data_IF_710552752992
#
_entry.id   IF_710552752992
#
_cell.length_a   1.000
_cell.length_b   1.000
_cell.length_c   1.000
_cell.angle_alpha   90.00
_cell.angle_beta   90.00
_cell.angle_gamma   90.00
#
_symmetry.space_group_name_H-M   'P 1'
#
loop_
_entity.id
_entity.type
_entity.pdbx_description
1 polymer ?
#
# COMPACT_ATOMS: atom_id res chain seq x y z
N UNK A 1 -7.11 5.88 -11.31
CA UNK A 1 -5.57 5.63 -10.61
C UNK A 1 -5.31 5.36 -9.40
N UNK A 2 -4.81 4.37 -8.43
CA UNK A 2 -4.82 3.80 -7.24
C UNK A 2 -3.30 4.13 -6.86
N UNK A 3 -3.05 4.74 -5.45
CA UNK A 3 -1.89 5.02 -4.98
C UNK A 3 -1.84 3.68 -3.70
N UNK A 4 -1.11 3.25 -3.58
CA UNK A 4 -0.29 2.33 -2.57
C UNK A 4 0.29 2.71 -1.23
N UNK A 5 -0.08 2.40 -0.10
CA UNK A 5 1.29 2.69 1.02
C UNK A 5 1.34 0.94 1.63
N UNK A 6 2.21 0.42 2.01
CA UNK A 6 2.59 -0.44 2.76
C UNK A 6 3.17 0.01 3.88
N UNK A 7 2.87 -0.28 5.40
CA UNK A 7 3.45 0.09 6.49
C UNK A 7 3.78 -1.07 7.18
N UNK A 8 5.36 -1.51 7.57
CA UNK A 8 5.18 -1.82 8.80
C UNK A 8 5.05 -1.53 10.05
N UNK A 9 5.34 -2.59 11.61
CA UNK A 9 5.06 -2.12 12.51
C UNK A 9 5.92 -1.33 12.98
N UNK A 10 7.54 -1.58 12.28
CA UNK A 10 8.38 -0.66 12.44
C UNK A 10 8.14 1.22 11.64
N UNK A 11 7.43 1.37 11.44
CA UNK A 11 6.92 2.47 10.59
C UNK A 11 7.83 2.99 9.33
N UNK A 12 8.28 1.65 8.60
CA UNK A 12 9.10 2.02 7.43
C UNK A 12 7.62 1.93 6.10
N UNK A 13 7.53 2.87 5.52
CA UNK A 13 6.97 2.82 4.57
C UNK A 13 7.36 2.42 2.59
N UNK A 14 6.52 1.89 2.37
CA UNK A 14 6.67 1.34 0.91
C UNK A 14 5.75 2.03 -0.17
N UNK A 15 5.97 2.87 -1.43
CA UNK A 15 4.69 3.01 -1.93
C UNK A 15 4.81 2.95 -3.13
N UNK A 16 3.56 2.10 -3.62
CA UNK A 16 3.76 1.86 -5.33
C UNK A 16 1.89 2.95 -6.01
N UNK A 17 2.31 3.11 -7.43
CA UNK A 17 1.06 3.40 -8.28
C UNK A 17 0.74 2.79 -9.30
N UNK A 18 -0.56 2.80 -9.27
CA UNK A 18 -1.38 1.58 -10.58
C UNK A 18 -2.74 1.94 -11.18
N UNK A 19 -2.43 2.28 -12.21
CA UNK A 19 -3.33 2.83 -12.82
C UNK A 19 -4.83 1.84 -13.20
N UNK A 20 -4.45 0.38 -12.96
CA UNK A 20 -5.52 -0.58 -13.61
C UNK A 20 -6.34 -2.15 -12.63
N UNK A 21 -5.60 -1.99 -11.59
CA UNK A 21 -5.95 -2.99 -10.67
C UNK A 21 -6.78 -2.84 -9.39
N UNK A 22 -7.84 -3.88 -8.96
CA UNK A 22 -8.51 -3.81 -8.00
C UNK A 22 -7.88 -3.68 -6.81
N UNK A 23 -8.19 -2.86 -6.04
CA UNK A 23 -7.37 -2.40 -4.61
C UNK A 23 -7.36 -3.90 -3.86
N UNK A 24 -7.53 -4.71 -3.82
CA UNK A 24 -6.98 -5.93 -3.08
C UNK A 24 -5.49 -6.50 -4.14
N UNK A 25 -5.67 -6.21 -5.61
CA UNK A 25 -4.91 -6.90 -6.00
C UNK A 25 -3.61 -6.50 -5.72
N UNK A 26 -3.47 -4.48 -6.08
CA UNK A 26 -2.25 -4.05 -5.95
C UNK A 26 -1.88 -3.73 -4.61
N UNK A 27 -3.20 -4.42 -3.30
CA UNK A 27 -2.59 -4.59 -2.17
C UNK A 27 -1.63 -5.66 -2.05
N UNK A 28 -2.15 -6.94 -2.49
CA UNK A 28 -1.43 -8.27 -2.33
C UNK A 28 -0.11 -8.42 -3.07
N UNK A 29 0.08 -7.46 -4.63
CA UNK A 29 1.57 -7.09 -5.18
C UNK A 29 2.47 -6.34 -3.85
N UNK A 30 1.88 -5.31 -3.55
CA UNK A 30 2.74 -4.47 -2.45
C UNK A 30 3.09 -4.92 -1.41
N UNK A 31 2.33 -5.89 -0.75
CA UNK A 31 2.76 -6.62 0.09
C UNK A 31 3.93 -7.35 -0.15
N UNK A 32 4.11 -8.33 -1.45
CA UNK A 32 4.86 -9.17 -2.09
C UNK A 32 6.07 -8.34 -2.32
N UNK A 33 5.81 -7.13 -3.11
CA UNK A 33 7.15 -7.08 -3.71
C UNK A 33 7.96 -6.01 -1.88
N UNK A 34 7.32 -5.63 -0.86
CA UNK A 34 7.75 -4.87 0.21
C UNK A 34 8.53 -5.96 0.63
N UNK A 35 8.25 -7.10 0.66
CA UNK A 35 8.99 -8.54 1.52
C UNK A 35 9.78 -9.22 0.84
N UNK A 36 9.99 -8.78 -0.52
CA UNK A 36 11.26 -8.71 -1.48
C UNK A 36 12.13 -8.20 -1.36
N UNK A 37 11.78 -6.76 -1.27
CA UNK A 37 12.93 -5.75 -1.64
C UNK A 37 13.54 -5.04 -0.12
N UNK A 38 12.57 -5.61 0.88
CA UNK A 38 12.46 -5.31 2.07
C UNK A 38 12.60 -6.24 3.17
N UNK A 39 13.46 -7.24 3.44
CA UNK A 39 13.41 -8.63 3.75
C UNK A 39 13.38 -7.89 5.59
N UNK A 40 13.40 -6.93 5.80
CA UNK A 40 13.80 -6.74 7.39
C UNK A 40 12.47 -6.08 7.86
N UNK A 41 11.41 -6.01 6.65
CA UNK A 41 10.03 -6.30 6.87
C UNK A 41 9.54 -7.15 6.79
N UNK A 42 9.39 -8.16 7.25
CA UNK A 42 9.06 -9.58 7.45
C UNK A 42 8.02 -9.75 8.48
N UNK A 43 8.22 -8.66 9.02
CA UNK A 43 6.78 -8.36 10.18
C UNK A 43 5.15 -8.11 9.26
N UNK A 44 4.48 -8.17 10.33
CA UNK A 44 2.96 -7.25 10.10
C UNK A 44 3.58 -6.43 9.26
N UNK A 45 2.58 -6.23 7.98
CA UNK A 45 2.54 -5.12 7.13
C UNK A 45 1.03 -4.85 7.13
N UNK A 46 0.80 -3.29 6.92
CA UNK A 46 -0.49 -2.77 6.79
C UNK A 46 -0.51 -2.45 5.37
N UNK A 47 -1.01 -2.43 4.40
CA UNK A 47 -1.50 -1.60 3.12
C UNK A 47 -2.61 -0.89 3.17
N UNK A 48 -2.36 0.12 2.53
CA UNK A 48 -3.51 0.85 2.57
C UNK A 48 -3.59 1.72 1.19
N UNK A 49 -4.61 1.48 0.51
CA UNK A 49 -4.54 1.53 -0.84
C UNK A 49 -6.09 2.95 -0.91
N UNK A 50 -5.54 3.53 -1.43
CA UNK A 50 -6.50 4.98 -2.31
C UNK A 50 -6.74 5.22 -3.72
N UNK A 51 -7.89 5.38 -4.29
CA UNK A 51 -8.40 5.81 -5.27
C UNK A 51 -7.94 7.00 -5.78
N UNK A 52 -6.40 7.25 -6.37
CA UNK A 52 -6.33 8.29 -6.66
C UNK A 52 -7.57 8.89 -8.37
N UNK A 53 -8.44 10.28 -7.52
CA UNK A 53 -9.11 10.67 -8.95
C UNK A 53 -8.25 11.73 -9.88
N UNK A 54 -8.72 11.18 -10.86
CA UNK A 54 -8.28 12.04 -11.98
C UNK A 54 -7.87 13.33 -11.64
N UNK A 55 -7.40 14.23 -10.83
CA UNK A 55 -6.62 15.77 -10.90
C UNK A 55 -6.85 15.94 -9.32
N UNK A 56 -6.55 14.93 -8.48
CA UNK A 56 -5.74 14.78 -7.17
C UNK A 56 -4.20 14.52 -6.83
N UNK A 57 -3.58 14.54 -7.90
CA UNK A 57 -2.13 14.54 -7.63
C UNK A 57 -1.32 15.14 -6.63
N UNK A 58 -1.56 16.19 -5.83
CA UNK A 58 -1.38 16.93 -5.31
C UNK A 58 -1.60 16.44 -3.54
N UNK A 59 -2.81 16.36 -3.70
CA UNK A 59 -3.32 16.19 -1.94
C UNK A 59 -2.91 14.87 -1.08
N UNK A 60 -2.00 15.25 -0.25
CA UNK A 60 -1.42 14.06 0.79
C UNK A 60 -3.40 13.17 0.92
N UNK A 61 -3.21 11.90 0.52
CA UNK A 61 -4.54 10.87 0.91
C UNK A 61 -4.85 11.56 2.26
N UNK A 62 -6.27 11.57 2.35
CA UNK A 62 -6.99 11.62 3.97
C UNK A 62 -6.97 10.34 4.23
N UNK A 63 -6.41 9.63 5.27
CA UNK A 63 -6.93 8.20 5.57
C UNK A 63 -8.29 7.68 5.89
N UNK A 64 -8.84 8.55 5.41
CA UNK A 64 -10.69 7.83 5.67
C UNK A 64 -11.02 6.99 4.29
N UNK A 65 -10.77 7.47 3.43
CA UNK A 65 -10.66 7.04 1.93
C UNK A 65 -9.83 5.89 1.39
N UNK A 66 -8.65 5.65 2.54
CA UNK A 66 -8.06 4.29 2.37
C UNK A 66 -8.93 2.80 2.36
N UNK A 67 -9.19 1.96 1.25
CA UNK A 67 -8.92 0.26 1.74
C UNK A 67 -7.84 0.28 2.34
N UNK A 68 -8.08 -0.62 4.03
CA UNK A 68 -6.60 -1.05 4.67
C UNK A 68 -7.27 -2.48 4.48
N UNK A 69 -5.75 -3.48 4.28
CA UNK A 69 -5.25 -4.98 4.11
C UNK A 69 -4.47 -4.88 5.09
N UNK A 70 -4.67 -5.76 6.27
CA UNK A 70 -3.95 -6.32 7.33
C UNK A 70 -2.90 -8.37 6.75
N UNK A 71 -1.88 -7.67 6.09
CA UNK A 71 -1.06 -8.70 6.50
C UNK A 71 -0.16 -9.40 7.10
N UNK A 72 -0.40 -10.47 8.03
CA UNK A 72 0.47 -11.16 8.52
C UNK A 72 1.97 -11.66 8.38
N UNK A 73 3.09 -11.73 9.34
CA UNK A 73 4.14 -11.83 9.26
C UNK A 73 4.50 -13.42 8.63
N UNK A 74 4.82 -13.99 7.96
CA UNK A 74 5.32 -15.25 7.14
C UNK A 74 6.13 -15.63 7.43
#
# INVERSE_FOLDING_TARGET
MYRVTATDNGGCRYGSDSTGADPRALADRVAAETRSARPDMSGPLTVHVWAARDGEHSRLPIPADAVRFDYPAV
#
